data_IF_236954917848
#
_entry.id   IF_236954917848
#
_cell.length_a   1.000
_cell.length_b   1.000
_cell.length_c   1.000
_cell.angle_alpha   90.00
_cell.angle_beta   90.00
_cell.angle_gamma   90.00
#
_symmetry.space_group_name_H-M   'P 1'
#
loop_
_entity.id
_entity.type
_entity.pdbx_description
1 polymer ?
#
# COMPACT_ATOMS: atom_id res chain seq x y z
N UNK A 1 -17.59 -18.30 -9.67
CA UNK A 1 -18.54 -18.14 -8.38
C UNK A 1 -16.89 -18.50 -7.25
N UNK A 2 -15.86 -18.58 -7.14
CA UNK A 2 -15.35 -19.05 -6.29
C UNK A 2 -14.20 -18.41 -5.59
N UNK A 3 -15.01 -17.00 -5.99
CA UNK A 3 -13.98 -16.05 -5.38
C UNK A 3 -14.64 -15.26 -4.25
N UNK A 4 -15.83 -15.29 -3.81
CA UNK A 4 -16.84 -15.15 -2.70
C UNK A 4 -16.99 -16.03 -1.80
N UNK A 5 -16.26 -17.45 -2.05
CA UNK A 5 -15.98 -18.69 -1.49
C UNK A 5 -14.83 -18.39 -0.05
N UNK A 6 -14.26 -17.40 -0.07
CA UNK A 6 -13.14 -17.61 0.85
C UNK A 6 -13.30 -15.86 1.49
N UNK A 7 -14.11 -15.68 1.29
CA UNK A 7 -14.88 -14.13 2.20
C UNK A 7 -13.93 -14.00 3.73
N UNK A 8 -13.53 -14.88 4.01
CA UNK A 8 -12.84 -14.94 5.74
C UNK A 8 -11.71 -14.46 5.41
N UNK A 9 -11.02 -14.92 4.37
CA UNK A 9 -9.85 -14.71 4.01
C UNK A 9 -9.53 -13.35 3.79
N UNK A 10 -10.64 -12.58 3.03
CA UNK A 10 -10.55 -11.09 2.35
C UNK A 10 -10.74 -10.33 3.34
N UNK A 11 -11.83 -10.64 4.44
CA UNK A 11 -11.98 -10.00 5.46
C UNK A 11 -10.44 -9.91 6.33
N UNK A 12 -9.82 -11.04 6.21
CA UNK A 12 -8.82 -10.94 6.97
C UNK A 12 -7.77 -10.25 6.82
N UNK A 13 -7.30 -10.04 5.60
CA UNK A 13 -6.86 -8.97 4.79
C UNK A 13 -6.98 -7.93 4.81
N UNK A 14 -8.35 -7.27 4.62
CA UNK A 14 -8.91 -6.17 4.92
C UNK A 14 -8.95 -5.27 6.47
N UNK A 15 -8.73 -6.59 7.58
CA UNK A 15 -8.63 -5.90 8.84
C UNK A 15 -7.02 -5.21 9.09
N UNK A 16 -6.69 -6.52 8.65
CA UNK A 16 -5.23 -5.98 8.31
C UNK A 16 -4.68 -4.71 7.97
N UNK A 17 -5.20 -4.77 6.54
CA UNK A 17 -5.04 -3.11 5.57
C UNK A 17 -5.58 -1.72 6.37
N UNK A 18 -6.78 -2.46 6.73
CA UNK A 18 -7.70 -0.79 7.38
C UNK A 18 -7.84 -0.87 9.10
N UNK A 19 -7.62 -2.09 9.88
CA UNK A 19 -7.49 -1.96 11.14
C UNK A 19 -6.20 -2.28 11.73
N UNK A 20 -5.37 -2.76 11.45
CA UNK A 20 -4.14 -3.49 12.26
C UNK A 20 -3.54 -2.54 11.87
N UNK A 21 -3.26 -2.17 10.79
CA UNK A 21 -1.79 -0.96 10.29
C UNK A 21 -2.23 0.31 10.90
N UNK A 22 -3.49 0.84 10.73
CA UNK A 22 -4.33 1.89 11.31
C UNK A 22 -3.66 2.18 12.76
N UNK A 23 -4.21 0.97 13.46
CA UNK A 23 -4.30 1.08 14.72
C UNK A 23 -2.69 0.73 15.36
N UNK A 24 -1.80 0.08 14.45
CA UNK A 24 -0.86 0.16 15.12
C UNK A 24 0.31 1.55 14.65
N UNK A 25 0.08 2.20 13.39
CA UNK A 25 0.26 3.60 13.15
C UNK A 25 0.23 4.79 14.26
N UNK A 26 -1.58 4.56 14.83
CA UNK A 26 -1.80 5.60 15.68
C UNK A 26 -1.24 4.92 17.02
N UNK A 27 -0.75 3.30 17.46
CA UNK A 27 -0.49 3.29 18.88
C UNK A 27 0.96 3.86 19.11
N UNK A 28 1.73 3.80 17.45
CA UNK A 28 3.20 4.40 17.60
C UNK A 28 3.08 6.17 17.55
N UNK A 29 2.36 6.93 17.49
CA UNK A 29 2.13 8.26 17.79
C UNK A 29 3.12 9.05 18.85
N UNK A 30 3.07 8.34 20.12
CA UNK A 30 3.70 8.83 21.19
C UNK A 30 5.10 8.72 21.24
N UNK A 31 5.73 7.54 20.57
CA UNK A 31 6.97 7.62 20.16
C UNK A 31 7.55 8.27 18.81
N UNK A 32 6.90 7.89 17.64
CA UNK A 32 7.55 8.43 16.56
C UNK A 32 7.07 9.72 16.10
N UNK A 33 5.91 10.39 17.24
CA UNK A 33 5.61 12.33 16.53
C UNK A 33 7.08 12.82 17.07
N UNK A 34 8.18 12.73 18.70
CA UNK A 34 8.85 13.41 18.95
C UNK A 34 10.36 13.07 18.24
N UNK A 35 9.97 11.49 17.76
CA UNK A 35 11.71 11.35 17.12
C UNK A 35 11.36 11.58 15.49
N UNK A 36 10.43 11.66 14.92
CA UNK A 36 10.20 11.89 13.34
C UNK A 36 9.83 13.27 13.03
N UNK A 37 9.52 14.27 14.46
CA UNK A 37 8.57 15.62 14.00
C UNK A 37 6.62 15.05 13.06
N UNK A 38 6.17 15.91 13.53
CA UNK A 38 5.08 15.62 12.91
C UNK A 38 4.34 15.89 11.49
N UNK A 39 5.48 16.44 10.85
CA UNK A 39 4.97 16.03 9.12
C UNK A 39 5.29 14.62 8.75
N UNK A 40 6.20 14.12 8.79
CA UNK A 40 6.96 13.08 8.88
C UNK A 40 6.39 12.17 9.41
N UNK A 41 5.33 11.82 10.70
CA UNK A 41 4.72 10.99 11.36
C UNK A 41 3.36 11.24 10.94
N UNK A 42 2.48 12.29 10.31
CA UNK A 42 1.62 12.16 8.90
C UNK A 42 1.88 11.49 7.84
N UNK A 43 2.78 11.75 7.47
CA UNK A 43 3.47 10.24 6.00
C UNK A 43 3.31 9.18 6.73
N UNK A 44 3.87 8.76 8.25
CA UNK A 44 3.64 7.72 8.82
C UNK A 44 2.63 7.01 8.47
N UNK A 45 1.60 7.96 9.02
CA UNK A 45 0.31 7.76 9.45
C UNK A 45 -0.16 7.61 8.34
N UNK A 46 -0.24 8.37 7.41
CA UNK A 46 -1.04 7.91 5.77
C UNK A 46 -0.82 6.58 5.37
N UNK A 47 0.96 6.69 5.04
CA UNK A 47 1.10 5.22 4.56
C UNK A 47 0.36 3.90 5.37
N UNK A 48 0.06 3.80 6.78
CA UNK A 48 -0.21 2.97 7.49
C UNK A 48 -2.16 2.92 7.10
N UNK A 49 -2.49 4.09 6.44
CA UNK A 49 -4.17 4.12 5.88
C UNK A 49 -4.00 3.63 3.99
N UNK A 50 -2.96 3.67 3.93
CA UNK A 50 -3.26 3.60 2.08
C UNK A 50 -3.46 1.88 2.38
N UNK A 51 -4.42 1.33 0.75
CA UNK A 51 -4.33 0.27 0.92
C UNK A 51 -3.33 -0.93 0.07
N UNK A 52 -3.32 -2.34 0.05
CA UNK A 52 -2.78 -3.09 -0.52
C UNK A 52 -1.90 -2.83 -2.06
N UNK A 53 -1.15 -3.35 -2.40
CA UNK A 53 -0.61 -3.50 -3.14
C UNK A 53 -1.09 -4.54 -4.08
N UNK A 54 -1.76 -4.13 -5.55
CA UNK A 54 -1.88 -5.23 -6.85
C UNK A 54 -1.38 -6.35 -7.40
N UNK A 55 0.21 -5.90 -7.89
CA UNK A 55 1.06 -6.47 -8.88
C UNK A 55 2.03 -7.09 -7.81
N UNK A 56 2.25 -6.38 -6.74
CA UNK A 56 3.17 -7.51 -5.97
C UNK A 56 2.99 -8.08 -4.93
N UNK A 57 1.89 -8.30 -4.54
CA UNK A 57 0.83 -8.96 -3.93
C UNK A 57 0.76 -10.45 -4.37
N UNK A 58 0.18 -10.18 -6.32
CA UNK A 58 0.09 -11.71 -6.77
C UNK A 58 1.51 -12.28 -7.27
N UNK A 59 2.37 -11.33 -7.48
CA UNK A 59 3.76 -11.75 -7.79
C UNK A 59 4.41 -12.61 -6.87
N UNK A 60 4.40 -12.05 -5.94
CA UNK A 60 4.88 -13.02 -4.39
C UNK A 60 4.20 -14.49 -4.01
N UNK A 61 2.69 -13.83 -4.07
CA UNK A 61 1.90 -15.24 -3.87
C UNK A 61 2.44 -15.91 -5.08
N UNK A 62 1.98 -15.75 -6.44
CA UNK A 62 2.84 -16.75 -7.37
C UNK A 62 3.66 -17.47 -6.93
N UNK A 63 4.72 -16.63 -7.01
CA UNK A 63 6.01 -17.36 -6.63
C UNK A 63 6.19 -18.34 -5.19
N UNK A 64 5.54 -18.20 -4.35
CA UNK A 64 5.61 -18.69 -2.97
C UNK A 64 4.58 -19.86 -3.10
N UNK A 65 3.36 -20.23 -4.55
CA UNK A 65 2.76 -21.07 -4.85
C UNK A 65 1.61 -20.85 -3.80
N UNK A 66 1.14 -19.47 -3.31
CA UNK A 66 -0.23 -19.55 -2.82
C UNK A 66 -1.59 -19.28 -3.77
N UNK A 67 -2.89 -18.55 -3.04
CA UNK A 67 -3.75 -18.61 -4.10
C UNK A 67 -3.53 -17.50 -5.04
N UNK A 68 -3.41 -17.51 -5.74
CA UNK A 68 -3.28 -16.05 -6.99
C UNK A 68 -4.59 -15.90 -7.19
N UNK A 69 -5.57 -16.15 -7.56
CA UNK A 69 -7.10 -15.63 -7.45
C UNK A 69 -7.30 -15.20 -6.29
N UNK A 70 -7.45 -15.61 -5.00
CA UNK A 70 -7.57 -14.66 -3.62
C UNK A 70 -6.89 -13.95 -3.25
N UNK A 71 -5.70 -13.55 -3.82
CA UNK A 71 -4.40 -12.30 -3.89
C UNK A 71 -5.05 -11.45 -4.67
N UNK A 72 -5.64 -11.19 -5.93
CA UNK A 72 -6.10 -10.15 -6.84
C UNK A 72 -7.50 -10.10 -6.62
N UNK A 73 -8.04 -10.91 -6.06
CA UNK A 73 -9.49 -10.56 -5.54
C UNK A 73 -9.14 -9.82 -4.42
N UNK A 74 -8.86 -9.76 -3.34
CA UNK A 74 -8.33 -9.42 -1.98
C UNK A 74 -7.67 -7.97 -2.53
N UNK A 75 -6.52 -7.47 -3.29
CA UNK A 75 -5.82 -6.29 -3.62
C UNK A 75 -6.53 -5.53 -4.47
N UNK A 76 -7.23 -6.09 -5.55
CA UNK A 76 -8.18 -5.25 -5.87
C UNK A 76 -9.38 -4.31 -5.64
N UNK A 77 -10.30 -5.53 -4.37
CA UNK A 77 -10.90 -4.74 -3.52
C UNK A 77 -10.58 -4.21 -2.31
N UNK A 78 -9.12 -4.19 -1.86
CA UNK A 78 -8.33 -3.39 -0.63
C UNK A 78 -8.27 -1.77 -1.49
N UNK A 79 -7.92 -1.83 -2.88
CA UNK A 79 -7.45 -0.99 -3.91
C UNK A 79 -9.26 0.04 -3.71
N UNK A 80 -10.19 -0.76 -4.18
CA UNK A 80 -11.38 0.25 -4.66
C UNK A 80 -11.58 0.75 -3.04
N UNK A 81 -12.05 -0.21 -1.83
CA UNK A 81 -12.30 0.30 -1.02
C UNK A 81 -11.21 1.35 -0.29
N UNK A 82 -10.42 0.78 -0.43
CA UNK A 82 -8.95 2.19 0.39
C UNK A 82 -9.20 3.60 -0.73
N UNK A 83 -9.78 3.81 -1.39
CA UNK A 83 -9.76 4.87 -2.54
C UNK A 83 -11.16 6.16 -1.32
N UNK A 84 -12.63 5.00 -0.63
CA UNK A 84 -13.47 6.00 -0.16
C UNK A 84 -12.79 6.19 1.61
N UNK A 85 -11.85 4.97 1.66
CA UNK A 85 -11.59 4.70 3.63
C UNK A 85 -10.40 5.64 3.61
N UNK A 86 -9.13 5.63 2.91
CA UNK A 86 -8.22 6.45 3.34
C UNK A 86 -8.36 7.85 3.73
N UNK A 87 -9.23 8.77 2.38
CA UNK A 87 -9.27 9.79 2.78
C UNK A 87 -10.13 10.07 3.94
N UNK A 88 -10.82 10.00 4.45
CA UNK A 88 -11.85 9.28 5.75
C UNK A 88 -10.99 9.08 6.51
N UNK A 89 -9.81 8.58 6.97
CA UNK A 89 -9.24 7.98 7.67
C UNK A 89 -8.23 9.05 8.23
N UNK A 90 -7.76 9.78 6.81
CA UNK A 90 -6.79 10.96 6.87
C UNK A 90 -7.84 12.10 7.49
N UNK A 91 -8.25 12.09 7.04
CA UNK A 91 -9.35 13.40 7.96
C UNK A 91 -9.93 12.95 8.96
N UNK A 92 -10.12 12.14 9.38
CA UNK A 92 -10.55 12.23 10.67
C UNK A 92 -9.21 12.23 11.71
N UNK A 93 -8.10 11.51 12.01
CA UNK A 93 -7.00 11.10 12.36
C UNK A 93 -5.36 11.93 11.91
N UNK A 94 -5.49 12.95 10.90
CA UNK A 94 -4.42 13.70 10.42
C UNK A 94 -5.37 14.84 10.32
N UNK A 95 -5.93 15.33 9.49
CA UNK A 95 -6.65 17.00 8.81
C UNK A 95 -7.65 17.48 10.07
N UNK A 96 -8.45 16.57 11.00
CA UNK A 96 -9.33 17.11 12.25
C UNK A 96 -8.58 17.35 13.02
N UNK A 97 -7.34 17.84 13.17
CA UNK A 97 -6.75 18.47 13.81
C UNK A 97 -6.22 20.03 13.30
N UNK A 98 -6.23 20.09 11.87
CA UNK A 98 -5.51 21.17 11.41
C UNK A 98 -6.83 22.41 10.96
N UNK A 99 -6.89 23.36 11.60
CA UNK A 99 -7.78 24.58 11.17
C UNK A 99 -7.65 24.74 9.47
N UNK A 100 -7.81 24.01 8.71
CA UNK A 100 -7.13 24.35 7.16
C UNK A 100 -8.63 23.71 6.50
N UNK A 101 -9.71 24.19 6.93
CA UNK A 101 -10.87 24.15 5.76
C UNK A 101 -11.06 22.92 5.02
N UNK A 102 -10.17 21.82 5.39
CA UNK A 102 -10.27 20.63 4.81
C UNK A 102 -11.49 19.62 4.17
N UNK A 103 -12.16 19.67 3.55
CA UNK A 103 -13.33 19.12 2.89
C UNK A 103 -13.17 17.55 2.63
N UNK A 104 -13.34 16.62 3.09
CA UNK A 104 -13.56 15.18 2.50
C UNK A 104 -14.17 15.29 1.65
N UNK A 105 -15.15 15.34 1.42
CA UNK A 105 -16.22 15.34 0.52
C UNK A 105 -15.46 15.49 -1.07
N UNK A 106 -14.57 17.00 -0.92
CA UNK A 106 -13.95 17.39 -2.43
C UNK A 106 -12.75 16.16 -2.63
N UNK A 107 -12.26 15.86 -1.10
CA UNK A 107 -11.22 15.21 -1.37
C UNK A 107 -11.14 13.68 -1.85
N UNK A 108 -12.67 12.96 -1.48
CA UNK A 108 -13.09 11.60 -2.08
C UNK A 108 -13.68 11.77 -3.52
N UNK A 109 -14.43 12.43 -3.74
CA UNK A 109 -14.57 12.57 -5.29
C UNK A 109 -13.53 12.81 -5.77
N UNK A 110 -12.70 13.90 -5.92
CA UNK A 110 -11.16 13.88 -6.82
C UNK A 110 -10.46 12.52 -6.72
N UNK A 111 -10.22 11.98 -5.58
CA UNK A 111 -9.70 10.68 -5.85
C UNK A 111 -10.91 9.68 -6.44
N UNK A 112 -11.58 9.38 -5.99
CA UNK A 112 -12.74 9.13 -7.22
C UNK A 112 -12.66 9.46 -8.59
N UNK A 113 -12.69 10.37 -8.89
CA UNK A 113 -12.63 11.11 -10.28
C UNK A 113 -11.16 10.21 -10.82
N UNK A 114 -9.98 10.40 -10.21
CA UNK A 114 -8.50 10.22 -10.65
C UNK A 114 -8.00 8.53 -10.53
N UNK A 115 -9.26 7.84 -9.77
CA UNK A 115 -8.19 6.82 -9.61
C UNK A 115 -9.74 5.72 -10.27
N UNK A 116 -10.69 5.82 -9.49
CA UNK A 116 -12.33 4.97 -9.80
C UNK A 116 -12.54 5.43 -11.15
N UNK A 117 -12.82 6.17 -11.51
CA UNK A 117 -13.26 6.26 -12.91
C UNK A 117 -12.34 5.60 -14.06
N UNK A 118 -11.05 5.93 -13.98
CA UNK A 118 -10.24 5.44 -15.26
C UNK A 118 -10.11 3.91 -14.90
N UNK A 119 -10.48 3.39 -13.50
CA UNK A 119 -10.68 2.25 -13.44
C UNK A 119 -11.78 1.33 -14.25
N UNK A 120 -12.90 2.07 -13.64
CA UNK A 120 -14.24 1.42 -14.51
C UNK A 120 -13.83 1.48 -15.66
N UNK A 121 -13.63 2.71 -16.80
CA UNK A 121 -13.58 2.25 -18.31
C UNK A 121 -12.74 1.71 -18.51
N UNK A 122 -11.00 1.16 -17.76
CA UNK A 122 -10.36 0.11 -18.10
C UNK A 122 -11.26 -1.29 -18.04
N UNK A 123 -12.26 -1.66 -17.29
CA UNK A 123 -12.81 -2.75 -16.95
C UNK A 123 -14.39 -2.71 -18.18
N UNK A 124 -14.76 -1.25 -18.46
CA UNK A 124 -15.54 -1.79 -19.31
C UNK A 124 -15.07 -1.84 -20.70
N UNK A 125 -13.90 -0.98 -21.15
CA UNK A 125 -13.01 -1.53 -22.28
C UNK A 125 -12.07 -2.73 -21.92
N UNK A 126 -11.89 -3.31 -20.85
CA UNK A 126 -11.59 -5.19 -20.63
C UNK A 126 -11.73 -5.85 -22.20
N UNK A 127 -13.09 -5.64 -22.45
CA UNK A 127 -13.03 -7.25 -23.45
C UNK A 127 -13.06 -6.60 -24.43
N UNK A 128 -12.47 -5.55 -25.09
CA UNK A 128 -12.19 -5.08 -26.38
C UNK A 128 -10.74 -4.79 -26.54
N UNK A 129 -9.91 -4.39 -25.50
CA UNK A 129 -8.62 -4.42 -25.50
C UNK A 129 -7.55 -5.34 -25.30
N UNK A 130 -8.19 -6.22 -24.16
CA UNK A 130 -7.68 -7.48 -23.28
C UNK A 130 -7.63 -8.64 -24.62
N UNK A 131 -7.91 -8.75 -25.56
CA UNK A 131 -7.18 -9.63 -26.62
C UNK A 131 -5.84 -9.22 -27.26
N UNK A 132 -6.09 -8.15 -27.10
CA UNK A 132 -4.83 -7.80 -28.30
C UNK A 132 -3.54 -7.30 -26.90
N UNK A 133 -3.82 -7.02 -25.49
CA UNK A 133 -2.86 -6.80 -24.68
C UNK A 133 -2.13 -8.50 -24.75
N UNK A 134 -2.87 -9.05 -24.67
CA UNK A 134 -2.24 -10.59 -24.65
C UNK A 134 -1.44 -10.87 -25.18
N UNK A 135 -1.35 -10.32 -26.55
CA UNK A 135 -0.36 -10.87 -28.01
C UNK A 135 0.95 -10.30 -27.55
N UNK A 136 1.20 -8.76 -26.62
CA UNK A 136 2.19 -8.04 -26.21
C UNK A 136 2.52 -8.09 -24.97
N UNK A 137 3.01 -8.88 -24.47
CA UNK A 137 2.59 -8.75 -22.70
C UNK A 137 4.15 -7.95 -22.11
N UNK A 138 4.74 -7.92 -22.70
CA UNK A 138 6.25 -7.25 -22.53
C UNK A 138 6.62 -5.83 -22.71
N UNK A 139 5.51 -5.46 -23.86
CA UNK A 139 5.31 -3.87 -24.13
C UNK A 139 4.57 -3.47 -23.19
N UNK A 140 3.14 -4.14 -22.59
CA UNK A 140 2.10 -3.87 -21.83
C UNK A 140 2.53 -3.58 -20.02
N UNK A 141 3.80 -4.65 -19.77
CA UNK A 141 4.93 -4.58 -18.46
C UNK A 141 5.31 -3.35 -18.69
N UNK A 142 6.13 -3.12 -19.53
CA UNK A 142 7.51 -2.02 -19.72
C UNK A 142 6.54 -0.41 -19.75
N UNK A 143 5.11 -0.36 -19.92
CA UNK A 143 4.48 0.70 -20.44
C UNK A 143 3.79 1.08 -18.52
N UNK A 144 3.44 -0.65 -17.98
CA UNK A 144 3.39 -0.70 -16.58
C UNK A 144 3.89 0.06 -15.99
N UNK A 145 5.23 -0.29 -15.51
CA UNK A 145 5.98 -0.27 -14.66
C UNK A 145 6.71 1.00 -15.17
N UNK A 146 7.00 1.62 -16.11
CA UNK A 146 7.84 3.09 -16.48
C UNK A 146 6.65 3.86 -16.68
N UNK A 147 5.25 3.70 -16.55
CA UNK A 147 4.56 4.83 -16.01
C UNK A 147 4.48 4.79 -14.64
N UNK A 148 4.68 3.93 -13.40
CA UNK A 148 4.47 3.69 -12.14
C UNK A 148 6.07 4.18 -11.89
N UNK A 149 7.17 4.13 -12.48
CA UNK A 149 8.49 4.51 -12.48
C UNK A 149 8.33 6.33 -12.52
N UNK A 150 7.60 6.50 -13.39
CA UNK A 150 7.38 8.12 -13.79
C UNK A 150 6.99 8.83 -12.47
N UNK A 151 5.39 8.10 -12.03
CA UNK A 151 5.33 8.87 -11.02
C UNK A 151 5.79 8.91 -9.38
N UNK A 152 6.55 7.68 -9.86
CA UNK A 152 7.34 8.15 -8.19
C UNK A 152 8.44 8.87 -8.59
N UNK A 153 9.05 9.36 -10.03
CA UNK A 153 9.96 9.57 -10.01
C UNK A 153 9.46 11.62 -9.66
N UNK A 154 8.34 11.66 -10.24
CA UNK A 154 8.19 12.93 -10.01
C UNK A 154 7.60 13.70 -8.50
N UNK A 155 7.06 12.86 -7.70
CA UNK A 155 7.38 12.68 -6.56
C UNK A 155 8.35 13.24 -5.72
N UNK A 156 8.92 12.30 -6.24
CA UNK A 156 10.77 12.43 -5.68
C UNK A 156 11.72 13.48 -5.96
N UNK A 157 11.39 14.12 -7.33
CA UNK A 157 12.15 14.72 -7.60
C UNK A 157 11.42 16.25 -7.17
N UNK A 158 10.24 16.34 -6.97
CA UNK A 158 9.88 17.50 -6.37
C UNK A 158 9.88 17.70 -4.92
N UNK A 159 10.37 16.65 -4.17
CA UNK A 159 10.48 16.44 -2.82
C UNK A 159 11.95 16.95 -2.58
N UNK A 160 13.00 16.60 -3.96
CA UNK A 160 14.15 16.93 -3.58
C UNK A 160 14.18 18.44 -3.99
N UNK A 161 13.59 18.89 -4.96
CA UNK A 161 13.64 20.87 -5.22
C UNK A 161 13.36 21.12 -4.53
N UNK A 162 12.18 20.53 -3.71
CA UNK A 162 11.34 21.28 -2.14
C UNK A 162 12.50 21.28 -1.46
N UNK A 163 13.56 20.47 -1.30
CA UNK A 163 14.80 20.61 -0.44
C UNK A 163 14.33 19.30 0.82
N UNK A 164 13.82 18.49 0.47
CA UNK A 164 13.56 17.55 1.41
C UNK A 164 14.84 16.83 2.37
N UNK A 165 16.19 16.61 1.64
CA UNK A 165 17.50 16.71 2.28
C UNK A 165 17.96 17.85 3.45
N UNK A 166 17.98 18.93 3.16
CA UNK A 166 17.80 20.09 3.92
C UNK A 166 17.05 20.18 5.19
N UNK A 167 15.74 19.42 5.00
CA UNK A 167 14.83 19.45 6.10
C UNK A 167 14.78 18.09 7.19
N UNK A 168 15.01 17.06 6.73
CA UNK A 168 15.36 15.76 6.85
C UNK A 168 16.74 15.24 7.55
N UNK A 169 17.21 15.38 8.80
CA UNK A 169 18.46 14.79 9.47
C UNK A 169 18.19 13.48 8.89
N UNK A 170 20.14 13.07 8.90
CA UNK A 170 19.98 11.43 8.70
C UNK A 170 19.62 10.59 9.73
N UNK A 171 20.27 11.33 10.94
CA UNK A 171 19.12 10.41 11.98
C UNK A 171 17.70 9.94 12.10
N UNK A 172 16.69 11.16 11.65
CA UNK A 172 15.65 11.15 11.50
C UNK A 172 15.25 10.07 10.76
N UNK A 173 15.83 10.10 9.20
CA UNK A 173 16.23 9.11 8.24
C UNK A 173 16.07 7.74 8.74
N UNK A 174 17.22 7.62 9.55
CA UNK A 174 17.47 6.20 10.20
C UNK A 174 16.17 5.95 11.15
N UNK A 175 15.94 6.66 12.06
CA UNK A 175 14.52 6.26 13.17
C UNK A 175 13.51 6.29 12.27
N UNK A 176 13.16 6.40 10.92
CA UNK A 176 11.63 6.13 9.77
C UNK A 176 12.40 5.19 9.77
N UNK A 177 13.48 4.46 8.86
CA UNK A 177 13.69 3.13 8.25
C UNK A 177 13.61 1.90 9.44
N UNK A 178 14.08 2.75 10.87
CA UNK A 178 13.80 1.46 12.08
C UNK A 178 12.15 1.67 12.15
N UNK A 179 11.36 2.30 12.54
CA UNK A 179 9.70 2.51 12.38
C UNK A 179 9.32 1.69 10.88
N UNK A 180 9.62 2.10 9.91
CA UNK A 180 8.77 1.40 8.92
C UNK A 180 9.28 -0.45 8.55
N UNK A 181 10.84 -0.70 9.50
CA UNK A 181 11.34 -2.07 9.73
C UNK A 181 10.38 -2.95 10.96
N UNK A 182 10.22 -2.25 11.82
CA UNK A 182 9.69 -2.92 13.23
C UNK A 182 7.90 -2.81 12.56
N UNK A 183 7.52 -1.56 12.18
CA UNK A 183 6.13 -1.86 11.51
C UNK A 183 5.70 -3.31 10.72
N UNK A 184 6.62 -3.24 9.72
CA UNK A 184 6.72 -4.45 9.13
C UNK A 184 6.63 -5.55 9.31
N UNK A 185 7.67 -5.81 10.57
CA UNK A 185 8.06 -7.14 10.84
C UNK A 185 6.62 -7.29 11.68
N UNK A 186 6.15 -6.92 12.55
CA UNK A 186 5.16 -6.61 13.28
C UNK A 186 3.69 -7.49 12.88
N UNK A 187 3.83 -6.70 11.48
CA UNK A 187 2.38 -7.01 10.58
C UNK A 187 2.90 -8.34 9.77
N UNK A 188 3.98 -8.63 9.61
CA UNK A 188 4.47 -9.25 9.13
C UNK A 188 4.36 -10.87 9.85
N UNK A 189 4.39 -11.20 11.23
CA UNK A 189 4.35 -11.84 12.40
C UNK A 189 3.02 -12.22 12.55
N UNK A 190 2.18 -11.31 12.48
CA UNK A 190 0.62 -11.03 12.42
C UNK A 190 0.28 -11.63 11.06
N UNK A 191 0.31 -11.84 10.43
CA UNK A 191 0.12 -12.57 8.77
C UNK A 191 0.39 -13.72 9.02
N UNK A 192 1.40 -13.98 9.81
CA UNK A 192 2.32 -15.69 9.75
C UNK A 192 1.13 -16.81 10.54
N UNK A 193 1.20 -15.76 11.97
CA UNK A 193 0.70 -16.05 13.01
C UNK A 193 -1.25 -16.21 13.15
N UNK A 194 -2.00 -14.96 12.81
CA UNK A 194 -3.07 -15.12 12.76
C UNK A 194 -3.91 -16.34 11.80
N UNK A 195 -3.56 -16.24 10.20
CA UNK A 195 -4.38 -17.32 9.29
C UNK A 195 -4.03 -18.89 10.03
N UNK A 196 -2.89 -19.08 10.54
CA UNK A 196 -3.00 -20.16 11.25
C UNK A 196 -3.67 -20.57 12.50
N UNK A 197 -4.09 -19.86 12.84
CA UNK A 197 -4.64 -20.02 14.42
C UNK A 197 -6.18 -19.89 13.70
N UNK A 198 -6.44 -19.09 12.91
CA UNK A 198 -8.13 -19.51 12.52
C UNK A 198 -7.80 -20.46 11.41
N UNK A 199 -7.02 -21.90 11.49
CA UNK A 199 -7.18 -23.25 10.40
C UNK A 199 -7.36 -22.77 8.98
N UNK A 200 -6.76 -21.80 8.40
CA UNK A 200 -6.79 -21.23 6.78
C UNK A 200 -5.81 -22.72 6.04
N UNK A 201 -6.24 -22.97 5.28
CA UNK A 201 -4.91 -23.99 4.48
C UNK A 201 -3.63 -23.08 4.08
N UNK A 202 -2.43 -23.65 3.21
CA UNK A 202 -1.19 -23.40 3.61
C UNK A 202 -0.98 -22.47 2.60
N UNK A 203 -2.16 -22.45 0.87
CA UNK A 203 -2.40 -21.67 -0.19
C UNK A 203 -2.34 -20.50 0.35
N UNK A 204 -3.59 -20.66 1.45
CA UNK A 204 -4.78 -18.68 1.87
C UNK A 204 -3.65 -18.22 3.09
N UNK A 205 -3.44 -19.07 3.59
CA UNK A 205 -2.06 -18.35 4.36
C UNK A 205 -0.74 -17.11 3.83
N UNK A 206 -0.74 -18.48 2.81
CA UNK A 206 0.61 -17.45 1.92
C UNK A 206 0.08 -16.33 1.26
N UNK A 207 -1.04 -16.26 0.54
CA UNK A 207 -1.89 -15.05 0.03
C UNK A 207 -1.88 -13.82 1.31
N UNK A 208 -2.84 -14.22 2.34
CA UNK A 208 -3.02 -13.20 3.45
C UNK A 208 -1.58 -13.09 3.51
N UNK A 209 -0.68 -13.50 4.17
CA UNK A 209 0.50 -12.83 4.43
C UNK A 209 1.13 -11.87 3.41
N UNK A 210 1.21 -12.04 1.71
CA UNK A 210 1.33 -11.61 0.90
C UNK A 210 0.74 -10.10 0.73
N UNK A 211 -0.66 -10.12 1.14
CA UNK A 211 -1.69 -9.29 0.68
C UNK A 211 -1.57 -8.35 1.53
N UNK A 212 -1.81 -8.67 3.43
CA UNK A 212 -1.66 -8.28 4.20
C UNK A 212 -0.50 -7.43 4.77
N UNK A 213 0.70 -7.64 4.15
CA UNK A 213 2.03 -7.11 4.56
C UNK A 213 2.38 -6.19 3.95
N UNK A 214 1.56 -5.28 2.47
CA UNK A 214 2.06 -4.16 1.88
C UNK A 214 1.00 -3.62 1.78
N UNK A 215 2.01 -2.29 1.09
CA UNK A 215 1.11 -0.73 0.84
C UNK A 215 1.51 -0.41 -0.33
N UNK A 216 0.59 0.31 -1.29
CA UNK A 216 0.65 0.81 -2.65
C UNK A 216 1.01 2.19 -2.49
N UNK A 217 2.28 2.20 -3.16
CA UNK A 217 2.79 3.83 -3.26
C UNK A 217 2.26 4.43 -4.67
N UNK A 218 2.16 3.33 -5.64
CA UNK A 218 1.61 3.70 -7.08
C UNK A 218 0.25 4.54 -6.97
N UNK A 219 -0.70 4.59 -6.07
CA UNK A 219 -2.07 4.68 -5.71
C UNK A 219 -1.62 6.12 -4.86
N UNK A 220 -0.76 5.66 -4.02
CA UNK A 220 -0.66 6.15 -2.39
C UNK A 220 -0.24 7.70 -3.17
N UNK A 221 0.74 7.98 -3.88
CA UNK A 221 1.32 9.25 -4.25
C UNK A 221 0.34 10.20 -4.98
N UNK A 222 -0.68 9.97 -5.96
CA UNK A 222 -1.98 10.29 -6.46
C UNK A 222 -2.98 11.20 -4.95
N UNK A 223 -3.00 10.16 -4.48
CA UNK A 223 -4.03 10.17 -2.86
C UNK A 223 -3.12 11.26 -2.19
N UNK A 224 -1.66 11.36 -1.57
CA UNK A 224 -1.42 12.38 -1.05
C UNK A 224 -1.58 13.93 -1.86
N UNK A 225 -0.76 14.04 -3.48
CA UNK A 225 -1.37 14.84 -3.63
C UNK A 225 -2.59 15.73 -4.17
N UNK A 226 -3.48 15.19 -3.46
CA UNK A 226 -4.95 15.84 -3.09
C UNK A 226 -5.16 15.59 -1.51
N UNK A 227 -5.09 15.11 -1.16
CA UNK A 227 -5.27 14.95 0.98
C UNK A 227 -4.46 16.01 1.37
N UNK A 228 -2.95 16.10 0.78
CA UNK A 228 -1.96 17.01 1.36
C UNK A 228 -1.95 18.31 0.58
N UNK A 229 -2.77 19.06 -0.34
CA UNK A 229 -2.64 20.25 -0.56
C UNK A 229 -1.99 21.11 0.32
N UNK A 230 -1.20 21.94 -0.36
CA UNK A 230 -0.07 23.23 0.76
C UNK A 230 0.42 22.44 2.23
N UNK A 231 0.52 21.30 1.83
CA UNK A 231 1.58 20.65 2.92
C UNK A 231 3.25 20.26 2.00
N UNK A 232 4.16 19.75 2.62
CA UNK A 232 5.28 19.23 2.02
C UNK A 232 5.17 18.23 1.62
N UNK A 233 4.61 17.51 0.47
CA UNK A 233 4.56 16.27 -0.06
C UNK A 233 5.67 15.35 -0.39
N UNK A 234 7.32 16.12 0.07
CA UNK A 234 7.93 15.39 0.01
C UNK A 234 8.22 14.43 1.31
N UNK A 235 7.79 14.93 2.57
CA UNK A 235 7.78 14.51 3.66
C UNK A 235 6.50 13.29 4.03
N UNK A 236 5.38 13.70 3.43
CA UNK A 236 4.21 12.66 3.66
C UNK A 236 4.52 11.40 2.55
N UNK A 237 5.28 11.50 1.70
CA UNK A 237 5.18 10.18 0.77
C UNK A 237 6.72 9.74 1.14
N UNK A 238 7.76 10.38 1.95
CA UNK A 238 8.57 9.62 2.12
C UNK A 238 8.59 8.70 2.94
N UNK A 239 8.09 8.10 3.64
CA UNK A 239 7.61 7.00 4.62
C UNK A 239 7.44 5.83 3.61
N UNK A 240 6.26 5.93 3.07
CA UNK A 240 5.91 5.21 1.81
C UNK A 240 7.21 4.57 1.09
N UNK A 241 7.83 5.34 0.49
CA UNK A 241 8.86 5.47 -0.58
C UNK A 241 10.02 4.19 0.45
N UNK A 242 10.21 4.69 1.62
CA UNK A 242 11.52 3.32 2.09
C UNK A 242 10.32 2.45 2.29
N UNK A 243 9.26 2.27 3.15
CA UNK A 243 8.73 1.07 4.00
C UNK A 243 8.15 0.26 2.23
N UNK A 244 8.23 0.87 1.26
CA UNK A 244 8.13 -0.06 -0.50
C UNK A 244 9.15 -0.60 -0.98
N UNK A 245 10.35 -0.17 -0.41
CA UNK A 245 11.59 -0.51 -0.72
C UNK A 245 11.66 -1.66 0.62
N UNK A 246 11.51 -1.68 1.40
CA UNK A 246 11.80 -2.57 2.39
C UNK A 246 10.75 -4.02 2.14
N UNK A 247 10.16 -4.16 1.70
CA UNK A 247 8.58 -4.24 1.37
C UNK A 247 8.84 -5.42 0.34
N UNK A 248 9.63 -4.94 -0.69
CA UNK A 248 9.95 -5.44 -1.79
C UNK A 248 11.04 -6.29 -1.47
N UNK A 249 12.37 -5.94 -1.18
CA UNK A 249 13.38 -6.80 -0.39
C UNK A 249 13.03 -7.69 0.64
N UNK A 250 12.16 -7.66 1.73
CA UNK A 250 11.84 -8.97 2.63
C UNK A 250 10.82 -9.82 1.90
N UNK A 251 9.63 -9.64 1.18
CA UNK A 251 9.06 -10.27 0.93
C UNK A 251 9.67 -10.93 -0.46
N UNK A 252 10.46 -10.43 -1.03
CA UNK A 252 11.22 -11.04 -1.96
C UNK A 252 12.36 -12.29 -1.52
N UNK A 253 12.96 -12.26 -0.63
CA UNK A 253 13.93 -12.63 0.02
C UNK A 253 12.77 -14.20 0.76
N UNK A 254 11.54 -13.89 1.30
CA UNK A 254 10.59 -14.76 1.98
C UNK A 254 9.93 -15.67 0.84
N UNK A 255 9.56 -15.27 -0.40
CA UNK A 255 8.72 -15.96 -1.49
C UNK A 255 9.40 -16.84 -1.88
N UNK A 256 11.13 -16.41 -2.22
CA UNK A 256 12.32 -17.13 -2.66
C UNK A 256 12.25 -18.39 -2.13
N UNK A 257 12.37 -18.15 -0.72
CA UNK A 257 12.51 -19.54 0.23
C UNK A 257 11.36 -20.11 0.69
N UNK A 258 10.30 -19.96 0.25
CA UNK A 258 9.04 -20.84 0.50
C UNK A 258 8.95 -21.48 -0.76
N UNK A 259 9.62 -21.03 -1.80
CA UNK A 259 9.32 -21.45 -3.22
C UNK A 259 10.02 -22.90 -3.46
N UNK A 260 11.34 -22.84 -3.07
CA UNK A 260 12.24 -23.96 -2.55
C UNK A 260 11.81 -25.01 -1.58
N UNK A 261 11.23 -24.40 -0.24
CA UNK A 261 10.50 -25.28 0.51
C UNK A 261 9.37 -26.48 0.06
N UNK A 262 9.25 -25.92 -0.99
CA UNK A 262 7.67 -26.77 -1.17
C UNK A 262 8.32 -27.91 -3.20
N UNK A 263 9.31 -27.90 -2.65
CA UNK A 263 10.12 -28.61 -3.68
C UNK A 263 10.67 -29.72 -3.24
N UNK A 264 10.96 -29.77 -1.76
CA UNK A 264 11.49 -31.20 -0.94
C UNK A 264 9.87 -31.70 -0.32
#
# INVERSE_FOLDING_TARGET
MEGMLHWKMHALVFAFTFLIFPVLGLMAKPVLEPLLGQQLYWGFLFMCFLPSTVQSSIAFTSMAKGNVAGAVCSASFSNIIGMFITPILVSFFILGQSQHGFDPTKSIIQITLLLLVPFILGQILRPYIFPYMVKVPSIVKAFDQGSILMVVYGAFSSAVVAGLWQQVSGITLLYLIIACSVLLTIVMLLAFYVPKWFGFNRADQVTIFFCSSKKTLASGVPMAQILFIGQPLGMIVLPIMIFHQIQLMVCGVIANRWSKSTQE
#
